data_IF_005832272131
#
_entry.id   IF_005832272131
#
_cell.length_a   1.000
_cell.length_b   1.000
_cell.length_c   1.000
_cell.angle_alpha   90.00
_cell.angle_beta   90.00
_cell.angle_gamma   90.00
#
_symmetry.space_group_name_H-M   'P 1'
#
loop_
_entity.id
_entity.type
_entity.pdbx_description
1 polymer ?
#
# COMPACT_ATOMS: atom_id res chain seq x y z
N UNK A 1 35.61 25.43 -12.89
CA UNK A 1 36.72 24.56 -12.44
C UNK A 1 36.07 23.10 -12.80
N UNK A 2 34.36 23.03 -12.66
CA UNK A 2 34.39 22.05 -13.60
C UNK A 2 34.60 21.53 -15.10
N UNK A 3 34.08 23.07 -16.27
CA UNK A 3 34.44 22.79 -17.25
C UNK A 3 35.69 22.14 -17.86
N UNK A 4 36.99 23.45 -16.46
CA UNK A 4 38.70 23.17 -17.22
C UNK A 4 38.80 21.85 -16.86
N UNK A 5 38.26 20.53 -16.07
CA UNK A 5 38.65 19.10 -16.36
C UNK A 5 37.56 18.17 -17.12
N UNK A 6 36.60 18.60 -17.28
CA UNK A 6 36.05 18.22 -18.50
C UNK A 6 36.56 18.69 -19.91
N UNK A 7 37.11 19.68 -20.36
CA UNK A 7 38.00 19.75 -21.54
C UNK A 7 38.92 18.70 -21.41
N UNK A 8 39.60 19.06 -20.19
CA UNK A 8 41.20 17.88 -19.86
C UNK A 8 40.60 16.38 -19.95
N UNK A 9 39.67 16.21 -19.54
CA UNK A 9 39.05 14.75 -19.70
C UNK A 9 38.55 14.73 -21.77
N UNK A 10 38.23 15.37 -22.09
CA UNK A 10 37.82 15.54 -23.60
C UNK A 10 38.86 15.80 -24.82
N UNK A 11 40.00 16.12 -23.69
CA UNK A 11 41.44 15.98 -24.98
C UNK A 11 42.00 14.58 -24.91
N UNK A 12 42.22 14.24 -23.45
CA UNK A 12 42.63 13.16 -23.31
C UNK A 12 42.17 11.51 -24.02
N UNK A 13 40.69 11.64 -24.11
CA UNK A 13 40.46 10.81 -24.96
C UNK A 13 39.93 11.11 -26.41
N UNK A 14 40.68 12.15 -27.28
CA UNK A 14 40.47 12.76 -28.48
C UNK A 14 42.17 12.49 -28.71
N UNK A 15 43.44 12.58 -28.23
CA UNK A 15 44.18 11.98 -28.15
C UNK A 15 44.47 10.28 -28.17
N UNK A 16 43.60 9.84 -27.52
CA UNK A 16 43.81 8.53 -27.30
C UNK A 16 42.89 8.10 -28.68
N UNK A 17 41.96 8.82 -29.18
CA UNK A 17 41.65 7.95 -30.52
C UNK A 17 42.12 8.06 -31.72
N UNK A 18 43.14 9.15 -31.53
CA UNK A 18 44.15 9.48 -32.51
C UNK A 18 45.16 8.59 -32.74
N UNK A 19 45.33 8.30 -31.41
CA UNK A 19 46.90 7.21 -30.88
C UNK A 19 46.10 5.88 -31.70
N UNK A 20 44.84 5.33 -31.46
CA UNK A 20 43.90 3.88 -31.72
C UNK A 20 43.90 3.56 -33.08
N UNK A 21 43.82 5.03 -33.60
CA UNK A 21 43.39 4.85 -35.24
C UNK A 21 44.83 5.50 -36.06
N UNK A 22 45.67 5.38 -35.60
CA UNK A 22 46.68 4.96 -36.00
C UNK A 22 48.10 3.91 -35.92
N UNK A 23 47.99 2.78 -35.66
CA UNK A 23 48.52 2.09 -35.20
C UNK A 23 49.01 0.92 -36.05
N UNK A 24 50.56 0.40 -35.96
CA UNK A 24 51.34 -0.16 -36.95
C UNK A 24 50.75 -1.09 -37.35
N UNK A 25 50.97 -1.66 -38.63
CA UNK A 25 50.49 -2.73 -39.38
C UNK A 25 51.41 -4.33 -38.56
N UNK A 26 51.92 -4.06 -37.98
CA UNK A 26 53.04 -5.44 -37.36
C UNK A 26 52.61 -5.79 -36.19
N UNK A 27 51.48 -5.46 -35.61
CA UNK A 27 51.22 -5.98 -34.28
C UNK A 27 50.15 -7.14 -33.84
N UNK A 28 50.71 -7.66 -33.03
CA UNK A 28 49.82 -9.22 -32.56
C UNK A 28 48.73 -8.95 -32.97
N UNK A 29 47.86 -10.33 -33.18
CA UNK A 29 46.33 -10.25 -33.53
C UNK A 29 45.32 -9.66 -32.61
N UNK A 30 46.03 -10.71 -31.21
CA UNK A 30 45.36 -10.10 -29.98
C UNK A 30 45.24 -8.52 -29.51
N UNK A 31 46.60 -7.85 -29.25
CA UNK A 31 46.70 -6.50 -29.11
C UNK A 31 45.77 -5.76 -30.14
N UNK A 32 45.67 -6.12 -31.36
CA UNK A 32 44.89 -5.21 -32.49
C UNK A 32 43.46 -5.27 -31.93
N UNK A 33 42.99 -6.71 -31.80
CA UNK A 33 41.40 -6.53 -31.02
C UNK A 33 41.20 -5.76 -29.89
N UNK A 34 41.94 -5.59 -29.26
CA UNK A 34 42.01 -4.95 -27.56
C UNK A 34 41.68 -3.40 -28.17
N UNK A 35 42.96 -2.89 -29.18
CA UNK A 35 42.75 -1.89 -29.70
C UNK A 35 41.58 -1.45 -30.46
N UNK A 36 41.16 -2.34 -31.29
CA UNK A 36 39.52 -1.81 -31.66
C UNK A 36 38.59 -1.67 -31.20
N UNK A 37 38.40 -2.54 -29.94
CA UNK A 37 37.41 -2.56 -28.79
C UNK A 37 37.47 -1.33 -28.25
N UNK A 38 38.88 -0.92 -28.09
CA UNK A 38 38.65 0.53 -26.65
C UNK A 38 38.92 1.52 -27.71
N UNK A 39 39.14 1.58 -29.07
CA UNK A 39 38.61 2.52 -30.40
C UNK A 39 37.10 2.81 -30.28
N UNK A 40 36.63 1.43 -30.92
CA UNK A 40 35.09 1.56 -30.76
C UNK A 40 34.39 2.05 -29.35
N UNK A 41 34.55 1.56 -28.64
CA UNK A 41 33.90 1.62 -26.72
C UNK A 41 34.09 3.49 -26.41
N UNK A 42 35.37 3.94 -26.77
CA UNK A 42 35.49 5.29 -27.25
C UNK A 42 34.93 6.27 -27.97
N UNK A 43 34.72 5.89 -29.26
CA UNK A 43 34.01 6.19 -30.58
C UNK A 43 32.16 6.26 -29.81
N UNK A 44 31.79 5.48 -29.46
CA UNK A 44 30.46 5.24 -28.48
C UNK A 44 30.31 5.60 -27.49
N UNK A 45 31.12 6.19 -26.59
CA UNK A 45 31.14 6.98 -25.38
C UNK A 45 29.71 8.26 -25.21
N UNK A 46 29.45 8.82 -26.22
CA UNK A 46 28.51 10.03 -26.36
C UNK A 46 26.86 9.36 -26.12
N UNK A 47 26.85 8.23 -27.13
CA UNK A 47 25.42 7.48 -27.25
C UNK A 47 25.27 6.71 -25.58
N UNK A 48 26.22 6.09 -25.26
CA UNK A 48 26.30 5.43 -23.67
C UNK A 48 25.93 6.58 -23.04
N UNK A 49 26.74 7.87 -23.11
CA UNK A 49 25.97 8.83 -21.88
C UNK A 49 24.72 9.06 -22.29
N UNK A 50 24.21 9.66 -23.26
CA UNK A 50 23.08 10.22 -23.91
C UNK A 50 22.15 8.97 -23.23
N UNK A 51 21.68 7.48 -23.45
CA UNK A 51 21.26 6.37 -23.02
C UNK A 51 20.85 6.31 -21.83
N UNK A 52 22.50 6.30 -21.24
CA UNK A 52 21.82 6.27 -19.74
C UNK A 52 21.26 7.43 -19.19
N UNK A 53 21.28 8.81 -19.40
CA UNK A 53 20.54 9.77 -18.87
C UNK A 53 19.32 9.76 -19.32
N UNK A 54 19.00 9.19 -20.37
CA UNK A 54 17.82 8.90 -20.48
C UNK A 54 16.50 7.73 -19.58
N UNK A 55 17.51 7.17 -19.78
CA UNK A 55 16.98 5.79 -18.89
C UNK A 55 16.90 6.26 -17.24
N UNK A 56 18.09 6.65 -17.08
CA UNK A 56 17.62 7.34 -15.45
C UNK A 56 16.59 8.48 -15.49
N UNK A 57 16.43 9.36 -16.85
CA UNK A 57 15.16 10.80 -16.19
C UNK A 57 14.23 9.50 -16.05
N UNK A 58 13.74 8.58 -16.91
CA UNK A 58 12.60 8.07 -16.88
C UNK A 58 12.21 7.26 -15.81
N UNK A 59 13.60 6.32 -15.38
CA UNK A 59 13.27 5.94 -14.12
C UNK A 59 13.39 7.04 -12.92
N UNK A 60 13.56 7.72 -13.12
CA UNK A 60 13.25 8.91 -11.73
C UNK A 60 11.67 9.54 -12.07
N UNK A 61 11.20 9.52 -12.99
CA UNK A 61 9.78 10.28 -13.13
C UNK A 61 8.94 8.99 -12.51
N UNK A 62 9.25 7.45 -12.64
CA UNK A 62 8.18 6.60 -12.30
C UNK A 62 8.39 6.38 -11.26
N UNK A 63 9.85 6.19 -10.21
CA UNK A 63 10.02 6.50 -8.90
C UNK A 63 9.41 7.55 -8.23
N UNK A 64 9.64 8.85 -8.85
CA UNK A 64 9.13 9.73 -7.88
C UNK A 64 7.75 9.34 -7.65
N UNK A 65 7.01 9.11 -6.30
CA UNK A 65 5.87 9.39 -5.88
C UNK A 65 5.29 10.97 -6.05
N UNK A 66 4.16 11.21 -6.85
CA UNK A 66 3.50 12.77 -6.42
C UNK A 66 3.04 13.04 -5.32
N UNK A 67 2.67 11.99 -4.66
CA UNK A 67 2.16 12.24 -2.97
C UNK A 67 3.73 12.30 -2.42
N UNK A 68 4.79 12.44 -2.20
CA UNK A 68 5.91 12.87 -1.56
C UNK A 68 6.55 14.07 -2.00
N UNK A 69 6.13 14.24 -3.34
CA UNK A 69 6.31 15.63 -3.84
C UNK A 69 5.55 16.70 -3.00
N UNK A 70 4.62 16.89 -3.03
CA UNK A 70 3.71 17.44 -2.49
C UNK A 70 2.46 17.09 -1.12
N UNK A 71 3.16 16.54 -0.05
CA UNK A 71 2.56 15.72 1.30
C UNK A 71 1.33 16.51 1.75
N UNK A 72 1.18 18.03 1.12
CA UNK A 72 0.07 18.80 1.77
C UNK A 72 -1.13 18.75 0.95
N UNK A 73 -1.09 18.18 -0.31
CA UNK A 73 -1.74 18.22 -1.23
C UNK A 73 -2.47 16.96 -1.03
N UNK A 74 -2.42 16.07 -0.64
CA UNK A 74 -3.00 14.87 -0.32
C UNK A 74 -3.12 14.24 1.39
N UNK A 75 -2.96 15.13 2.40
CA UNK A 75 -3.08 15.13 3.43
C UNK A 75 -4.28 15.84 3.81
N UNK A 76 -5.37 15.31 4.47
CA UNK A 76 -6.47 15.35 4.94
C UNK A 76 -6.72 15.99 6.38
N UNK A 77 -5.97 17.69 6.16
CA UNK A 77 -6.67 18.16 7.53
C UNK A 77 -7.49 17.75 8.29
N UNK A 78 -7.64 17.48 9.64
CA UNK A 78 -8.69 17.29 10.48
C UNK A 78 -8.64 18.30 11.62
N UNK A 79 -10.27 19.60 11.48
CA UNK A 79 -10.70 19.87 11.64
C UNK A 79 -11.72 19.87 13.03
N UNK A 80 -11.39 20.03 14.47
CA UNK A 80 -11.74 19.58 15.26
C UNK A 80 -13.07 21.07 15.42
N UNK A 81 -14.32 20.44 14.87
CA UNK A 81 -15.46 21.37 15.18
C UNK A 81 -16.61 21.37 16.49
N UNK A 82 -16.54 22.30 17.01
CA UNK A 82 -18.25 21.93 18.08
C UNK A 82 -19.22 21.16 18.17
N UNK A 83 -19.36 21.26 16.61
CA UNK A 83 -20.55 20.67 16.22
C UNK A 83 -20.33 19.28 15.75
N UNK A 84 -19.24 18.77 15.11
CA UNK A 84 -18.97 17.13 15.51
C UNK A 84 -18.99 16.76 16.14
N UNK A 85 -18.13 17.53 17.68
CA UNK A 85 -18.11 16.80 18.99
C UNK A 85 -19.40 16.35 19.30
N UNK A 86 -20.49 17.92 19.56
CA UNK A 86 -21.97 17.46 19.79
C UNK A 86 -22.77 16.50 19.13
N UNK A 87 -22.41 16.39 18.02
CA UNK A 87 -23.18 15.52 17.10
C UNK A 87 -22.99 13.63 17.67
N UNK A 88 -21.46 13.59 17.21
CA UNK A 88 -21.03 12.52 18.06
C UNK A 88 -21.39 12.50 19.16
N UNK A 89 -21.13 13.11 20.97
CA UNK A 89 -21.49 12.97 21.95
C UNK A 89 -23.25 12.60 21.70
N UNK A 90 -23.80 12.78 20.90
CA UNK A 90 -25.57 12.80 21.18
C UNK A 90 -25.32 11.37 20.05
N UNK A 91 -24.91 11.05 19.51
CA UNK A 91 -25.06 9.34 18.74
C UNK A 91 -24.65 8.65 19.94
N UNK A 92 -23.51 8.85 20.11
CA UNK A 92 -23.11 7.67 21.49
C UNK A 92 -23.52 7.57 22.49
N UNK A 93 -24.47 8.22 23.42
CA UNK A 93 -25.38 8.58 24.30
C UNK A 93 -26.26 7.79 23.59
N UNK A 94 -26.98 8.37 22.49
CA UNK A 94 -28.35 7.06 21.48
C UNK A 94 -28.24 5.64 21.66
N UNK A 95 -26.85 6.01 20.75
CA UNK A 95 -26.20 3.96 20.79
C UNK A 95 -26.39 3.14 22.36
N UNK A 96 -25.74 3.99 23.29
CA UNK A 96 -25.39 3.27 24.84
C UNK A 96 -26.94 3.06 24.87
N UNK A 97 -28.27 3.94 25.33
CA UNK A 97 -29.27 3.83 25.86
C UNK A 97 -30.20 2.67 25.11
N UNK A 98 -29.80 2.47 23.60
CA UNK A 98 -30.65 2.05 22.84
C UNK A 98 -29.74 0.38 23.05
N UNK A 99 -28.80 0.10 23.30
CA UNK A 99 -28.39 -0.91 23.75
C UNK A 99 -28.71 -1.44 24.98
N UNK A 100 -28.60 -0.69 26.05
CA UNK A 100 -29.17 -1.03 27.41
C UNK A 100 -30.68 -1.60 26.85
N UNK A 101 -30.96 -0.42 26.36
CA UNK A 101 -32.36 -1.40 26.26
C UNK A 101 -33.00 -2.59 25.82
N UNK A 102 -32.27 -2.67 24.40
CA UNK A 102 -32.00 -4.02 23.99
C UNK A 102 -31.81 -5.32 24.94
N UNK A 103 -31.08 -5.08 26.21
CA UNK A 103 -30.41 -5.63 26.74
C UNK A 103 -31.55 -6.34 28.06
N UNK A 104 -31.97 -5.24 28.34
CA UNK A 104 -33.15 -5.35 29.30
C UNK A 104 -34.33 -5.98 29.02
N UNK A 105 -34.83 -5.72 27.50
CA UNK A 105 -35.58 -6.54 26.72
C UNK A 105 -35.23 -8.18 26.67
N UNK A 106 -33.97 -7.98 26.02
CA UNK A 106 -33.65 -9.00 26.24
C UNK A 106 -33.91 -10.21 27.29
N UNK A 107 -33.25 -9.80 28.26
CA UNK A 107 -33.32 -10.04 29.66
C UNK A 107 -34.84 -10.73 30.28
N UNK A 108 -35.98 -9.45 29.99
CA UNK A 108 -37.59 -10.00 30.05
C UNK A 108 -37.73 -10.77 29.15
N UNK A 109 -37.46 -10.87 28.11
CA UNK A 109 -37.72 -11.54 26.83
C UNK A 109 -37.38 -13.67 27.76
N UNK A 110 -36.68 -13.73 28.06
CA UNK A 110 -36.01 -14.70 28.99
C UNK A 110 -36.64 -15.08 29.93
N UNK A 111 -36.99 -14.09 30.77
CA UNK A 111 -38.09 -14.30 32.19
C UNK A 111 -39.32 -14.76 31.31
N UNK A 112 -39.97 -14.20 30.91
CA UNK A 112 -41.24 -14.69 30.03
C UNK A 112 -41.37 -15.84 29.45
N UNK A 113 -40.56 -16.35 28.64
CA UNK A 113 -40.54 -17.70 28.52
C UNK A 113 -39.93 -19.00 29.49
N UNK A 114 -39.02 -18.19 30.34
CA UNK A 114 -39.43 -19.40 31.34
C UNK A 114 -40.58 -19.44 32.09
N UNK A 115 -41.24 -18.15 32.56
CA UNK A 115 -42.33 -18.31 33.27
C UNK A 115 -43.37 -19.27 32.32
N UNK A 116 -43.54 -18.84 31.10
CA UNK A 116 -44.51 -19.29 29.75
C UNK A 116 -44.27 -21.12 29.83
N UNK A 117 -42.91 -21.55 30.30
CA UNK A 117 -42.59 -23.00 30.15
C UNK A 117 -43.06 -23.44 31.80
N UNK A 118 -43.25 -22.61 32.23
CA UNK A 118 -43.73 -23.10 34.00
C UNK A 118 -45.40 -23.64 33.55
N UNK A 119 -45.44 -22.65 32.93
CA UNK A 119 -46.84 -22.69 33.09
C UNK A 119 -47.68 -24.24 32.07
N UNK A 120 -47.05 -24.33 31.01
CA UNK A 120 -46.97 -25.41 29.70
C UNK A 120 -47.19 -26.41 30.40
N UNK A 121 -45.47 -26.65 31.97
CA UNK A 121 -45.36 -27.59 32.47
C UNK A 121 -46.43 -28.22 33.16
N UNK A 122 -47.08 -27.21 34.33
CA UNK A 122 -48.15 -27.35 35.10
C UNK A 122 -49.78 -27.63 34.63
N UNK A 123 -49.51 -26.94 33.13
CA UNK A 123 -50.71 -27.30 32.43
C UNK A 123 -50.70 -28.90 31.81
N UNK A 124 -49.54 -29.14 31.38
CA UNK A 124 -49.25 -30.82 30.57
C UNK A 124 -50.02 -31.48 31.87
N UNK A 125 -49.33 -31.55 32.91
CA UNK A 125 -49.39 -32.48 34.24
C UNK A 125 -51.27 -32.20 34.13
N UNK A 126 -51.99 -31.26 33.90
CA UNK A 126 -53.23 -31.30 34.62
C UNK A 126 -54.03 -32.17 33.70
N UNK A 127 -53.65 -31.67 32.67
CA UNK A 127 -54.58 -32.27 31.56
C UNK A 127 -54.16 -34.06 31.71
N UNK A 128 -52.89 -34.15 31.64
CA UNK A 128 -52.89 -35.48 31.97
C UNK A 128 -53.20 -36.46 32.81
N UNK A 129 -53.34 -35.97 34.38
CA UNK A 129 -54.47 -36.57 35.53
C UNK A 129 -55.53 -36.27 35.04
N UNK A 130 -56.19 -35.40 34.16
CA UNK A 130 -57.62 -35.67 33.79
C UNK A 130 -57.64 -36.70 32.87
N UNK A 131 -56.91 -36.90 31.41
CA UNK A 131 -56.88 -38.08 30.93
C UNK A 131 -57.00 -39.05 31.19
N UNK A 132 -56.24 -39.58 32.49
CA UNK A 132 -56.50 -40.80 33.43
C UNK A 132 -57.10 -41.48 33.59
N UNK A 133 -57.77 -40.06 34.31
CA UNK A 133 -59.63 -40.22 34.88
C UNK A 133 -60.51 -40.59 33.92
N UNK A 134 -60.79 -39.85 33.07
CA UNK A 134 -61.47 -40.29 31.87
C UNK A 134 -60.94 -41.74 31.15
N UNK A 135 -60.11 -42.19 31.23
CA UNK A 135 -59.78 -43.63 30.56
C UNK A 135 -60.16 -45.05 31.81
N UNK A 136 -60.24 -44.44 33.04
CA UNK A 136 -60.66 -45.66 34.09
C UNK A 136 -61.88 -45.75 34.57
N UNK A 137 -63.11 -45.37 33.44
CA UNK A 137 -64.55 -45.50 33.56
C UNK A 137 -64.89 -46.41 32.71
#
# INVERSE_FOLDING_TARGET
MLDKQFYRIQNRIGARIQFLSNLPANMSKHLALKAEIELRALRLLQLQTQVRTEVLSHLKKDTTLETALNPYAYRRTKRQTLREARVTEKLEKQQKLEQERRRRQKHNELLQAILQHGKEFKDFHRNTLVGFSLQSN
#
